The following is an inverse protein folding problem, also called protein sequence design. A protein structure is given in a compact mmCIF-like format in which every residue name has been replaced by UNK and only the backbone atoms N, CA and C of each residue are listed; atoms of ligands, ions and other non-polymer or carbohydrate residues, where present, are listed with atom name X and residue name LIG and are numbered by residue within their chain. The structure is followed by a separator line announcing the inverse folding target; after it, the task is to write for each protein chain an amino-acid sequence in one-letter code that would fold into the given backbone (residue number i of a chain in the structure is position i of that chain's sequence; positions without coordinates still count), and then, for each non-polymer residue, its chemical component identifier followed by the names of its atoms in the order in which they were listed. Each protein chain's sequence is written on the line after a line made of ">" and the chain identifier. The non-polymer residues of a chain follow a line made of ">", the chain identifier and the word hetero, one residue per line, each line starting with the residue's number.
data_IF_803325227594
#
_entry.id   IF_803325227594
#
_cell.length_a   1.000
_cell.length_b   1.000
_cell.length_c   1.000
_cell.angle_alpha   90.00
_cell.angle_beta   90.00
_cell.angle_gamma   90.00
#
_symmetry.space_group_name_H-M   'P 1'
#
loop_
_entity.id
_entity.type
_entity.pdbx_description
1 polymer ?
#
# COMPACT_ATOMS: atom_id res chain seq x y z
N UNK A 1 11.10 3.92 -13.24
CA UNK A 1 12.45 3.60 -12.18
C UNK A 1 12.15 2.72 -11.57
N UNK A 2 11.50 3.56 -10.20
CA UNK A 2 10.91 3.26 -8.47
C UNK A 2 10.13 2.13 -8.23
N UNK A 3 9.09 1.88 -9.65
CA UNK A 3 8.11 0.64 -9.36
C UNK A 3 9.23 -0.62 -9.51
N UNK A 4 10.52 -0.54 -10.91
CA UNK A 4 10.89 -1.69 -10.86
C UNK A 4 11.86 -2.05 -9.68
N UNK A 5 12.31 -1.11 -9.18
CA UNK A 5 13.01 -1.44 -8.10
C UNK A 5 12.14 -1.96 -6.82
N UNK A 6 11.16 -2.24 -6.67
CA UNK A 6 10.27 -2.07 -5.58
C UNK A 6 10.00 -3.43 -6.01
N UNK A 7 9.86 -4.00 -7.14
CA UNK A 7 9.22 -5.21 -7.50
C UNK A 7 10.29 -6.20 -7.84
N UNK A 8 11.84 -5.87 -8.47
CA UNK A 8 13.34 -6.44 -8.20
C UNK A 8 13.30 -6.97 -6.81
N UNK A 9 13.29 -5.87 -5.72
CA UNK A 9 13.46 -6.33 -4.58
C UNK A 9 12.58 -7.14 -3.74
N UNK A 10 11.09 -6.94 -4.43
CA UNK A 10 10.08 -8.04 -3.57
C UNK A 10 10.42 -9.61 -4.27
N UNK A 11 11.03 -9.69 -5.17
CA UNK A 11 11.42 -11.06 -6.10
C UNK A 11 12.66 -11.19 -5.11
N UNK A 12 13.18 -10.57 -4.82
CA UNK A 12 14.28 -11.34 -4.33
C UNK A 12 14.31 -11.77 -2.90
N UNK A 13 13.24 -11.02 -1.98
CA UNK A 13 12.63 -11.01 -0.87
C UNK A 13 11.86 -12.46 -1.11
N UNK A 14 11.05 -12.57 -1.70
CA UNK A 14 10.07 -13.91 -2.42
C UNK A 14 10.95 -14.69 -2.02
N UNK A 15 11.95 -14.88 -3.37
CA UNK A 15 13.18 -16.04 -3.10
C UNK A 15 14.07 -16.25 -1.96
N UNK A 16 14.23 -15.63 -1.23
CA UNK A 16 15.05 -15.48 0.43
C UNK A 16 14.27 -16.30 1.18
N UNK A 17 12.79 -16.32 1.49
CA UNK A 17 11.95 -16.54 2.10
C UNK A 17 11.05 -17.88 1.81
N UNK A 18 11.85 -18.25 0.80
CA UNK A 18 10.77 -19.65 -0.55
C UNK A 18 9.36 -19.09 -0.35
N UNK A 19 9.06 -17.73 -0.69
CA UNK A 19 7.26 -17.55 -0.90
C UNK A 19 7.22 -17.10 -2.45
N UNK A 20 6.00 -17.78 -2.46
CA UNK A 20 5.74 -17.04 -4.12
C UNK A 20 6.11 -15.52 -4.31
N UNK A 21 6.39 -15.19 -5.51
CA UNK A 21 6.30 -13.84 -6.25
C UNK A 21 4.24 -13.59 -6.16
N UNK A 22 3.74 -14.18 -6.45
CA UNK A 22 2.53 -13.78 -6.26
C UNK A 22 1.94 -13.86 -4.90
N UNK A 23 1.79 -14.69 -4.10
CA UNK A 23 2.04 -14.15 -2.41
C UNK A 23 2.23 -12.97 -2.02
N UNK A 24 3.78 -12.68 -2.30
CA UNK A 24 4.33 -11.62 -1.95
C UNK A 24 3.89 -10.01 -2.64
N UNK A 25 3.43 -10.39 -4.05
CA UNK A 25 2.87 -9.45 -4.53
C UNK A 25 1.16 -9.48 -4.10
N UNK A 26 0.71 -10.36 -3.82
CA UNK A 26 -0.62 -10.05 -3.38
C UNK A 26 -0.87 -9.25 -1.99
N UNK A 27 0.28 -9.74 -1.05
CA UNK A 27 0.19 -9.22 0.14
C UNK A 27 1.31 -8.17 0.84
N UNK A 28 2.41 -8.21 0.50
CA UNK A 28 3.55 -6.92 1.19
C UNK A 28 3.20 -5.38 0.07
N UNK A 29 3.41 -6.82 -1.14
CA UNK A 29 3.46 -5.16 -2.24
C UNK A 29 2.05 -4.16 -1.96
N UNK A 30 0.75 -5.56 -2.25
CA UNK A 30 -0.86 -4.63 -1.75
C UNK A 30 -0.82 -3.95 -0.82
N UNK A 31 -0.21 -4.68 0.26
CA UNK A 31 -0.34 -3.94 1.82
C UNK A 31 0.44 -2.35 1.51
N UNK A 32 2.09 -2.42 1.14
CA UNK A 32 2.57 -1.34 0.74
C UNK A 32 2.03 -0.02 -0.21
N UNK A 33 1.47 -0.49 -1.22
CA UNK A 33 0.75 0.42 -1.91
C UNK A 33 -0.21 1.48 -1.35
N UNK A 34 -1.13 1.15 -0.05
CA UNK A 34 -2.41 1.39 0.57
C UNK A 34 -1.81 1.86 1.35
N UNK A 35 -0.52 2.07 2.07
CA UNK A 35 0.02 2.69 3.33
C UNK A 35 0.29 4.30 3.16
N UNK A 36 0.89 4.71 2.55
CA UNK A 36 0.15 6.35 2.23
C UNK A 36 -1.00 6.69 2.21
N UNK A 37 -2.17 6.25 1.59
CA UNK A 37 -3.60 5.92 1.53
C UNK A 37 -4.09 6.17 3.10
N UNK A 38 -3.22 5.22 4.12
CA UNK A 38 -3.71 4.97 5.18
C UNK A 38 -3.39 5.89 6.29
N UNK A 39 -2.06 6.68 5.91
CA UNK A 39 -1.66 7.59 6.78
C UNK A 39 -2.20 8.52 6.64
N UNK A 40 -2.46 9.16 5.27
CA UNK A 40 -3.04 10.36 4.88
C UNK A 40 -4.64 10.08 5.45
N UNK A 41 -5.31 9.15 5.68
CA UNK A 41 -6.81 8.64 6.26
C UNK A 41 -6.48 9.39 7.86
N UNK A 42 -5.28 8.56 8.36
CA UNK A 42 -5.09 8.85 9.51
C UNK A 42 -4.56 10.34 10.13
N UNK A 43 -3.86 11.01 9.51
CA UNK A 43 -3.96 12.52 9.54
C UNK A 43 -4.81 13.19 9.55
N UNK A 44 -5.47 13.41 8.46
CA UNK A 44 -7.03 13.87 8.22
C UNK A 44 -7.98 13.61 9.88
N UNK A 45 -7.99 12.34 10.09
CA UNK A 45 -9.06 12.42 11.15
C UNK A 45 -8.16 12.88 12.30
N UNK A 46 -6.80 13.21 12.62
CA UNK A 46 -5.99 13.63 13.56
C UNK A 46 -6.44 15.21 13.42
N UNK A 47 -6.68 15.89 12.56
CA UNK A 47 -6.80 17.22 12.14
C UNK A 47 -8.19 17.49 12.52
N UNK A 48 -9.45 16.71 12.80
CA UNK A 48 -10.39 16.79 12.43
C UNK A 48 -11.66 16.65 11.28
N UNK A 49 -10.70 17.04 10.28
CA UNK A 49 -10.80 16.81 8.96
C UNK A 49 -11.67 15.53 8.32
N UNK A 50 -12.54 14.77 9.40
CA UNK A 50 -12.77 13.60 8.92
C UNK A 50 -13.73 13.71 7.40
N UNK A 51 -14.09 14.38 6.98
CA UNK A 51 -14.77 14.58 5.58
C UNK A 51 -14.28 14.51 4.83
N UNK A 52 -12.44 14.57 4.16
CA UNK A 52 -11.27 14.69 3.84
C UNK A 52 -11.05 13.17 3.67
N UNK A 53 -10.74 12.66 5.31
CA UNK A 53 -10.42 11.22 5.20
C UNK A 53 -11.43 9.96 4.49
N UNK A 54 -12.53 10.29 5.08
CA UNK A 54 -13.77 9.35 4.37
C UNK A 54 -13.60 9.85 2.68
N UNK A 55 -13.86 10.40 2.43
CA UNK A 55 -13.36 10.85 0.96
C UNK A 55 -12.54 10.21 0.30
N UNK A 56 -10.98 10.28 1.14
CA UNK A 56 -10.12 9.76 0.60
C UNK A 56 -10.29 7.84 0.64
N UNK A 57 -10.62 7.50 1.53
CA UNK A 57 -11.16 5.86 1.68
C UNK A 57 -12.09 5.65 0.49
N UNK A 58 -13.12 6.07 0.57
CA UNK A 58 -13.87 5.98 -0.50
C UNK A 58 -13.35 6.07 -1.94
N UNK A 59 -12.85 7.19 -1.93
CA UNK A 59 -12.11 7.42 -3.87
C UNK A 59 -11.09 6.16 -3.80
N UNK A 60 -10.72 5.78 -2.50
CA UNK A 60 -9.62 4.42 -2.80
C UNK A 60 -9.98 3.35 -3.00
N UNK A 61 -11.36 3.05 -2.96
CA UNK A 61 -11.59 1.84 -3.11
C UNK A 61 -12.85 1.54 -3.94
N UNK A 62 -13.11 3.21 -4.58
CA UNK A 62 -14.17 3.28 -5.91
C UNK A 62 -13.60 3.07 -7.67
N UNK A 63 -12.31 3.91 -7.22
CA UNK A 63 -11.91 4.51 -8.00
C UNK A 63 -10.43 3.30 -8.10
#
# INVERSE_FOLDING_TARGET
>A
MATRMVVDNATVLANYFAISELTMGLTAIAIGTSLPELATAIAGVRKGENDIAVGNIIGANIF
#
